data_IF_866972388056
#
_entry.id   IF_866972388056
#
_cell.length_a   1.000
_cell.length_b   1.000
_cell.length_c   1.000
_cell.angle_alpha   90.00
_cell.angle_beta   90.00
_cell.angle_gamma   90.00
#
_symmetry.space_group_name_H-M   'P 1'
#
loop_
_entity.id
_entity.type
_entity.pdbx_description
1 polymer ?
#
# COMPACT_ATOMS: atom_id res chain seq x y z
N UNK A 1 -17.15 2.35 -7.52
CA UNK A 1 -15.47 1.88 -6.74
C UNK A 1 -15.65 1.25 -5.61
N UNK A 2 -15.69 0.00 -5.32
CA UNK A 2 -15.38 -0.49 -3.89
C UNK A 2 -13.79 0.03 -3.51
N UNK A 3 -13.60 0.07 -2.22
CA UNK A 3 -12.70 1.00 -1.30
C UNK A 3 -11.57 0.06 -1.95
N UNK A 4 -11.71 -1.79 -2.44
CA UNK A 4 -10.64 -2.63 -2.34
C UNK A 4 -10.19 -2.01 -4.07
N UNK A 5 -11.28 -1.69 -4.83
CA UNK A 5 -10.60 -1.04 -6.34
C UNK A 5 -10.14 0.09 -6.53
N UNK A 6 -10.13 1.29 -5.40
CA UNK A 6 -9.17 1.97 -5.13
C UNK A 6 -7.71 1.67 -4.52
N UNK A 7 -7.66 0.60 -3.87
CA UNK A 7 -6.20 0.72 -3.29
C UNK A 7 -5.44 -0.46 -3.78
N UNK A 8 -6.70 -1.20 -5.05
CA UNK A 8 -5.55 -1.98 -6.25
C UNK A 8 -5.22 -0.93 -7.20
N UNK A 9 -5.79 0.56 -7.57
CA UNK A 9 -5.62 1.00 -8.29
C UNK A 9 -4.31 2.27 -8.04
N UNK A 10 -4.14 2.47 -6.72
CA UNK A 10 -2.79 3.01 -6.00
C UNK A 10 -1.84 2.42 -6.28
N UNK A 11 -1.98 0.75 -5.75
CA UNK A 11 -1.16 -0.28 -5.63
C UNK A 11 -0.16 -0.26 -7.86
N UNK A 12 -1.24 -0.39 -8.50
CA UNK A 12 -0.76 -0.12 -9.54
C UNK A 12 0.33 0.98 -9.86
N UNK A 13 -0.35 1.92 -9.43
CA UNK A 13 0.27 3.21 -10.23
C UNK A 13 1.47 3.31 -9.34
N UNK A 14 1.62 3.04 -8.31
CA UNK A 14 2.95 2.25 -7.39
C UNK A 14 4.46 1.71 -8.33
N UNK A 15 3.58 0.36 -8.55
CA UNK A 15 4.37 -0.45 -9.11
C UNK A 15 4.73 0.31 -10.30
N UNK A 16 3.90 0.80 -11.19
CA UNK A 16 4.25 0.98 -12.36
C UNK A 16 5.67 2.18 -12.27
N UNK A 17 5.03 3.08 -11.57
CA UNK A 17 5.81 4.45 -11.16
C UNK A 17 7.15 3.99 -10.34
N UNK A 18 7.51 3.36 -9.68
CA UNK A 18 8.74 2.89 -8.43
C UNK A 18 9.54 1.82 -9.51
N UNK A 19 9.08 0.96 -10.17
CA UNK A 19 9.43 -0.23 -10.48
C UNK A 19 9.41 -1.85 -9.74
N UNK A 20 8.85 -1.22 -8.55
CA UNK A 20 8.17 -2.46 -7.29
C UNK A 20 7.50 -3.68 -7.73
N UNK A 21 7.72 -4.70 -7.40
CA UNK A 21 6.96 -5.98 -8.32
C UNK A 21 5.80 -6.23 -7.65
N UNK A 22 5.32 -5.68 -6.62
CA UNK A 22 3.74 -5.86 -5.97
C UNK A 22 4.12 -4.61 -4.76
N UNK A 23 2.49 -4.49 -4.72
CA UNK A 23 2.07 -3.34 -3.64
C UNK A 23 1.02 -3.97 -2.93
N UNK A 24 0.75 -3.90 -1.79
CA UNK A 24 -0.71 -4.14 -1.42
C UNK A 24 -0.73 -3.59 0.06
N UNK A 25 -1.80 -3.27 0.60
CA UNK A 25 -2.69 -2.67 1.48
C UNK A 25 -3.02 -3.73 2.56
N UNK A 26 -3.28 -3.44 3.72
CA UNK A 26 -3.85 -3.86 4.28
C UNK A 26 -4.83 -3.04 5.82
N UNK A 27 -5.55 -4.01 6.73
CA UNK A 27 -6.04 -2.96 7.57
C UNK A 27 -5.74 -3.77 8.89
N UNK A 28 -5.16 -3.39 9.55
CA UNK A 28 -5.31 -4.19 11.27
C UNK A 28 -6.60 -4.39 11.82
N UNK A 29 -6.98 -5.25 12.04
CA UNK A 29 -7.91 -5.68 13.15
C UNK A 29 -7.56 -6.85 14.18
N UNK A 30 -7.11 -5.88 15.10
CA UNK A 30 -6.54 -6.66 16.58
C UNK A 30 -5.13 -6.88 15.74
N UNK A 31 -4.92 -8.34 16.50
CA UNK A 31 -3.24 -8.83 15.71
C UNK A 31 -3.76 -9.71 14.10
N UNK A 32 -4.65 -9.24 13.47
CA UNK A 32 -5.11 -10.00 12.26
C UNK A 32 -4.93 -8.55 11.20
N UNK A 33 -4.36 -9.16 10.14
CA UNK A 33 -4.29 -7.76 8.84
C UNK A 33 -5.25 -8.30 7.61
N UNK A 34 -6.30 -7.39 7.48
CA UNK A 34 -6.96 -8.17 6.48
C UNK A 34 -6.78 -7.57 5.35
N UNK A 35 -6.62 -7.93 4.19
CA UNK A 35 -6.40 -7.66 2.96
C UNK A 35 -7.84 -6.22 2.19
N UNK A 36 -7.07 -5.23 2.06
CA UNK A 36 -7.68 -4.18 1.38
C UNK A 36 -7.93 -4.04 -0.19
N UNK A 37 -6.33 -3.89 -0.73
CA UNK A 37 -6.50 -3.96 -1.94
C UNK A 37 -4.80 -4.08 -2.42
N UNK A 38 -4.36 -4.47 -3.80
CA UNK A 38 -3.29 -4.53 -4.16
C UNK A 38 -2.79 -5.21 -5.77
N UNK A 39 -1.87 -4.49 -5.91
CA UNK A 39 -1.34 -5.21 -7.58
C UNK A 39 -0.14 -5.97 -8.06
N UNK A 40 0.34 -6.59 -8.44
CA UNK A 40 1.98 -7.11 -8.86
C UNK A 40 1.85 -8.63 -8.57
N UNK A 41 3.08 -9.20 -9.04
CA UNK A 41 3.07 -10.39 -8.45
C UNK A 41 4.13 -10.79 -7.15
N UNK A 42 4.03 -11.66 -6.79
CA UNK A 42 4.16 -11.98 -5.36
C UNK A 42 5.65 -12.69 -6.10
N UNK A 43 6.73 -12.25 -5.08
CA UNK A 43 8.22 -12.56 -5.41
C UNK A 43 8.55 -13.47 -3.97
N UNK A 44 9.70 -14.20 -3.85
CA UNK A 44 10.10 -15.23 -3.24
C UNK A 44 10.69 -13.84 -1.91
N UNK A 45 10.73 -13.01 -2.08
CA UNK A 45 10.85 -12.46 -0.94
C UNK A 45 10.22 -11.83 0.20
N UNK A 46 10.69 -11.78 1.29
CA UNK A 46 9.84 -10.93 2.18
C UNK A 46 8.98 -9.45 1.84
N UNK A 47 7.98 -9.04 1.80
CA UNK A 47 7.59 -8.05 1.77
C UNK A 47 8.01 -6.91 2.60
N UNK A 48 8.62 -5.74 2.27
CA UNK A 48 9.06 -4.59 2.94
C UNK A 48 7.71 -4.14 3.77
N UNK A 49 7.13 -2.92 4.75
CA UNK A 49 5.71 -2.77 5.16
C UNK A 49 6.37 -1.50 5.81
N UNK A 50 5.53 -0.51 5.78
CA UNK A 50 5.33 0.56 6.28
C UNK A 50 3.68 0.98 6.85
N UNK A 51 3.59 1.78 8.29
CA UNK A 51 2.15 1.89 8.91
C UNK A 51 2.28 3.36 8.24
N UNK A 52 0.97 3.20 7.60
CA UNK A 52 0.52 4.49 7.15
C UNK A 52 -0.96 5.82 7.70
N UNK A 53 -1.55 5.24 8.06
CA UNK A 53 -2.25 5.82 9.58
C UNK A 53 -3.53 4.67 10.02
N UNK A 54 -3.40 5.28 11.07
CA UNK A 54 -4.06 4.25 12.38
C UNK A 54 -4.22 2.57 11.91
N UNK A 55 -3.34 1.71 11.56
CA UNK A 55 -3.98 0.45 11.16
C UNK A 55 -4.30 0.46 10.04
N UNK A 56 -4.21 1.06 9.18
CA UNK A 56 -3.43 1.02 7.75
C UNK A 56 -2.12 0.56 7.75
N UNK A 57 -1.37 -0.65 7.13
CA UNK A 57 -0.53 -0.96 6.50
C UNK A 57 -0.31 -0.96 4.86
N UNK A 58 0.53 -0.40 4.39
CA UNK A 58 1.66 -0.86 2.96
C UNK A 58 2.22 -2.19 3.74
N UNK A 59 2.37 -3.18 2.26
CA UNK A 59 2.92 -3.58 1.96
C UNK A 59 3.82 -3.89 0.45
N UNK A 60 4.65 -3.98 0.41
CA UNK A 60 5.70 -3.57 -0.83
C UNK A 60 7.25 -4.63 -1.33
N UNK A 61 7.18 -5.14 -2.45
CA UNK A 61 8.45 -5.91 -2.65
C UNK A 61 9.41 -5.36 -3.92
N UNK A 62 10.48 -6.06 -3.84
CA UNK A 62 11.41 -5.48 -4.67
C UNK A 62 11.95 -4.00 -4.48
N UNK A 63 11.60 -3.31 -3.28
CA UNK A 63 12.42 -2.58 -2.70
C UNK A 63 13.80 -2.26 -2.55
N UNK A 64 14.44 -3.31 -2.21
CA UNK A 64 15.64 -3.49 -2.30
C UNK A 64 16.63 -3.10 -3.28
N UNK A 65 15.97 -2.81 -4.64
CA UNK A 65 16.31 -2.44 -6.00
C UNK A 65 16.60 -0.69 -5.99
N UNK A 66 15.76 -0.25 -4.90
CA UNK A 66 15.13 1.68 -5.57
C UNK A 66 16.53 2.10 -4.22
N UNK A 67 17.23 3.16 -5.30
CA UNK A 67 17.80 4.23 -4.59
C UNK A 67 16.83 5.05 -3.58
N UNK A 68 18.05 5.30 -2.17
CA UNK A 68 17.22 5.27 -0.86
C UNK A 68 16.21 6.80 -0.99
N UNK A 69 16.70 7.58 -2.00
CA UNK A 69 15.82 8.58 -2.64
C UNK A 69 14.49 8.45 -3.12
N UNK A 70 14.41 7.63 -3.93
CA UNK A 70 13.39 6.44 -4.76
C UNK A 70 12.58 6.21 -3.38
N UNK A 71 12.76 5.62 -2.51
CA UNK A 71 12.13 4.47 -1.50
C UNK A 71 11.29 5.76 -0.53
N UNK A 72 11.98 7.01 -0.21
CA UNK A 72 11.96 7.80 0.45
C UNK A 72 10.37 8.62 -0.71
N UNK A 73 10.40 8.99 -1.66
CA UNK A 73 9.23 9.56 -2.46
C UNK A 73 8.32 8.44 -3.00
N UNK A 74 8.25 6.95 -2.49
CA UNK A 74 7.55 5.88 -2.63
C UNK A 74 7.05 6.06 -1.57
N UNK A 75 7.35 5.90 0.01
CA UNK A 75 6.62 6.10 1.13
C UNK A 75 6.03 6.97 1.03
N UNK A 76 6.30 8.42 0.61
CA UNK A 76 5.46 9.70 0.62
C UNK A 76 4.41 10.09 0.34
N UNK A 77 4.86 9.59 -1.52
CA UNK A 77 3.32 9.09 -2.34
C UNK A 77 2.22 8.38 -1.82
N UNK A 78 2.67 6.85 -1.17
CA UNK A 78 1.74 6.05 -0.80
C UNK A 78 1.18 6.27 0.71
N UNK A 79 1.71 6.97 1.42
CA UNK A 79 1.10 7.35 2.83
C UNK A 79 0.16 8.77 2.50
N UNK A 80 0.60 9.65 1.60
CA UNK A 80 -0.76 10.83 1.39
C UNK A 80 -1.76 10.22 0.79
N UNK A 81 -1.73 9.25 -0.43
CA UNK A 81 -2.44 9.03 -1.26
C UNK A 81 -3.42 7.62 -0.20
N UNK A 82 -2.58 6.73 0.21
CA UNK A 82 -3.29 5.99 1.01
C UNK A 82 -4.15 6.52 1.88
N UNK A 83 -3.93 7.67 2.45
CA UNK A 83 -4.79 7.91 3.51
C UNK A 83 -5.68 8.61 3.39
N UNK A 84 -5.43 9.12 2.60
CA UNK A 84 -6.91 9.85 1.53
C UNK A 84 -7.90 9.07 1.18
N UNK A 85 -7.48 7.47 0.54
CA UNK A 85 -8.03 6.65 0.33
C UNK A 85 -8.84 6.20 1.64
N UNK A 86 -8.37 5.84 2.50
CA UNK A 86 -8.46 5.80 3.88
C UNK A 86 -9.37 6.27 4.67
N UNK A 87 -9.89 7.57 4.69
CA UNK A 87 -10.50 8.66 5.43
C UNK A 87 -11.85 8.72 4.62
N UNK A 88 -11.78 8.47 3.41
CA UNK A 88 -12.92 8.42 2.31
C UNK A 88 -13.90 7.53 2.75
N UNK A 89 -13.26 6.17 3.31
CA UNK A 89 -13.87 4.91 3.85
C UNK A 89 -13.94 4.84 4.95
N UNK A 90 -13.54 5.43 5.83
CA UNK A 90 -13.75 5.56 7.11
C UNK A 90 -15.40 6.67 7.65
N UNK A 91 -15.24 7.51 6.74
CA UNK A 91 -16.55 8.55 6.75
C UNK A 91 -18.01 7.82 6.27
N UNK A 92 -17.89 6.45 6.05
CA UNK A 92 -19.10 5.70 5.65
C UNK A 92 -19.32 4.79 6.12
N UNK A 93 -18.86 4.74 7.62
CA UNK A 93 -19.55 3.67 8.75
C UNK A 93 -18.73 3.94 9.93
N UNK A 94 -19.71 4.58 10.71
CA UNK A 94 -19.83 4.35 12.16
C UNK A 94 -21.34 5.16 11.83
#
# INVERSE_FOLDING_TARGET
>A
MSNSDAFGTLARAVCERFGVKKVYFARALGNRLHYLGGYGEETYLPPEKAELDEGLWVFYEGAEELPPDQKEELLRVVREAGRRLWQQGKGRGD
#
